data_IF_442961680820
#
_entry.id   IF_442961680820
#
_cell.length_a   1.000
_cell.length_b   1.000
_cell.length_c   1.000
_cell.angle_alpha   90.00
_cell.angle_beta   90.00
_cell.angle_gamma   90.00
#
_symmetry.space_group_name_H-M   'P 1'
#
loop_
_entity.id
_entity.type
_entity.pdbx_description
1 polymer ?
#
# COMPACT_ATOMS: atom_id res chain seq x y z
N UNK A 1 -16.58 -13.42 19.21
CA UNK A 1 -16.46 -12.18 18.69
C UNK A 1 -15.13 -12.23 18.04
N UNK A 2 -15.09 -11.94 16.41
CA UNK A 2 -13.72 -12.15 15.71
C UNK A 2 -13.76 -10.93 15.68
N UNK A 3 -12.19 -10.45 16.95
CA UNK A 3 -11.41 -9.36 16.70
C UNK A 3 -12.03 -8.24 15.37
N UNK A 4 -12.06 -7.23 15.72
CA UNK A 4 -12.00 -5.73 15.16
C UNK A 4 -10.57 -5.32 14.39
N UNK A 5 -9.75 -6.49 14.01
CA UNK A 5 -8.63 -6.42 13.75
C UNK A 5 -8.26 -6.10 11.67
N UNK A 6 -8.97 -7.00 11.76
CA UNK A 6 -8.93 -7.25 9.81
C UNK A 6 -9.49 -7.13 8.94
N UNK A 7 -11.09 -5.90 9.15
CA UNK A 7 -11.28 -5.95 7.72
C UNK A 7 -10.91 -4.62 6.95
N UNK A 8 -10.86 -4.01 7.42
CA UNK A 8 -10.27 -2.59 6.24
C UNK A 8 -8.79 -2.09 6.22
N UNK A 9 -8.13 -2.58 7.22
CA UNK A 9 -6.93 -1.82 7.29
C UNK A 9 -6.18 -1.89 5.90
N UNK A 10 -5.99 -1.47 4.86
CA UNK A 10 -5.43 -1.54 3.47
C UNK A 10 -4.13 -0.39 3.48
N UNK A 11 -3.78 0.60 4.34
CA UNK A 11 -3.27 1.51 4.96
C UNK A 11 -2.70 1.12 6.50
N UNK A 12 -1.47 1.24 6.63
CA UNK A 12 -0.28 1.17 7.70
C UNK A 12 0.70 1.88 7.61
N UNK A 13 1.29 2.37 8.64
CA UNK A 13 2.27 3.84 8.98
C UNK A 13 3.71 3.52 8.19
N UNK A 14 3.79 1.97 7.73
CA UNK A 14 4.49 1.60 6.98
C UNK A 14 4.54 2.23 5.53
N UNK A 15 3.58 1.82 4.83
CA UNK A 15 2.79 2.00 3.72
C UNK A 15 2.20 3.79 3.36
N UNK A 16 2.66 4.90 4.53
CA UNK A 16 2.35 6.06 4.21
C UNK A 16 3.46 6.68 4.51
N UNK A 17 4.66 6.59 5.07
CA UNK A 17 5.96 6.67 5.07
C UNK A 17 6.91 6.46 4.01
N UNK A 18 6.56 4.67 2.92
CA UNK A 18 6.29 4.98 1.53
C UNK A 18 5.99 5.87 0.03
N UNK A 19 5.11 5.93 1.08
CA UNK A 19 4.05 7.23 -0.15
C UNK A 19 4.95 8.29 0.07
N UNK A 20 5.45 9.26 1.32
CA UNK A 20 5.43 10.34 1.67
C UNK A 20 7.23 10.22 0.59
N UNK A 21 8.28 9.42 0.90
CA UNK A 21 9.41 9.34 0.12
C UNK A 21 9.22 9.99 -1.09
N UNK A 22 7.91 9.08 -1.30
CA UNK A 22 7.63 9.57 -3.37
C UNK A 22 6.94 11.07 -3.37
N UNK A 23 6.75 11.85 -2.34
CA UNK A 23 6.31 13.22 -2.80
C UNK A 23 7.13 14.12 -2.59
N UNK A 24 6.87 15.08 -3.74
CA UNK A 24 7.58 16.05 -3.82
C UNK A 24 6.76 17.24 -3.52
N UNK A 25 6.59 18.21 -4.38
CA UNK A 25 6.04 19.42 -4.13
C UNK A 25 4.11 19.60 -4.42
N UNK A 26 4.11 17.96 -4.53
CA UNK A 26 2.72 18.37 -4.46
C UNK A 26 2.13 17.39 -3.27
N UNK A 27 2.44 17.62 -2.18
CA UNK A 27 2.71 17.21 -1.19
C UNK A 27 1.69 18.44 -0.65
N UNK A 28 1.41 19.49 -0.56
CA UNK A 28 0.86 20.98 -0.12
C UNK A 28 -0.46 21.02 -0.75
N UNK A 29 -0.59 20.39 -2.53
CA UNK A 29 -2.12 20.20 -3.02
C UNK A 29 -2.71 19.18 -2.25
N UNK A 30 -1.76 18.27 -1.91
CA UNK A 30 -2.46 16.81 -1.20
C UNK A 30 -2.68 17.10 0.24
N UNK A 31 -1.94 18.02 0.78
CA UNK A 31 -2.81 18.53 2.36
C UNK A 31 -4.21 18.98 2.36
N UNK A 32 -3.95 19.91 1.59
CA UNK A 32 -5.56 20.61 1.27
C UNK A 32 -6.70 19.54 0.96
N UNK A 33 -5.96 19.07 -0.25
CA UNK A 33 -7.32 17.56 -0.23
C UNK A 33 -7.51 16.63 1.04
N UNK A 34 -6.76 16.49 1.76
CA UNK A 34 -6.86 15.58 2.83
C UNK A 34 -7.69 16.43 4.12
N UNK A 35 -7.55 17.84 3.95
CA UNK A 35 -8.15 18.97 5.16
C UNK A 35 -7.81 19.21 5.56
N UNK A 36 -6.58 19.60 5.21
CA UNK A 36 -5.50 20.54 6.32
C UNK A 36 -5.97 21.98 5.91
N UNK A 37 -5.68 23.23 6.89
CA UNK A 37 -6.01 24.37 6.79
C UNK A 37 -4.49 25.24 5.91
N UNK A 38 -4.38 26.16 5.82
CA UNK A 38 -3.14 26.79 5.37
C UNK A 38 -2.47 27.12 6.56
N UNK A 39 -2.64 27.24 8.14
CA UNK A 39 -2.26 27.22 9.29
C UNK A 39 -1.12 26.08 9.65
N UNK A 40 -1.94 24.65 9.22
CA UNK A 40 -1.21 23.55 9.45
C UNK A 40 -0.08 22.99 8.38
N UNK A 41 -0.82 23.51 7.30
CA UNK A 41 0.44 23.40 6.30
C UNK A 41 1.76 24.63 5.83
N UNK A 42 1.61 25.65 6.69
CA UNK A 42 3.00 26.68 7.23
C UNK A 42 3.82 25.62 8.28
N UNK A 43 2.69 25.07 9.41
CA UNK A 43 3.81 24.24 10.19
C UNK A 43 4.40 23.14 9.72
N UNK A 44 3.82 22.68 8.59
CA UNK A 44 4.90 21.19 8.16
C UNK A 44 5.88 21.56 7.33
N UNK A 45 5.46 22.98 6.71
CA UNK A 45 6.57 23.86 6.21
C UNK A 45 8.23 24.12 7.24
N UNK A 46 7.50 24.69 8.24
CA UNK A 46 8.55 24.96 9.32
C UNK A 46 9.21 23.81 9.75
N UNK A 47 8.96 22.66 9.59
CA UNK A 47 9.29 21.46 10.81
C UNK A 47 10.84 20.94 9.54
N UNK A 48 10.89 20.88 8.52
CA UNK A 48 11.98 20.90 7.86
C UNK A 48 12.23 21.68 6.78
N UNK A 49 13.58 21.83 6.27
CA UNK A 49 13.59 22.69 4.66
C UNK A 49 13.38 21.68 3.72
N UNK A 50 13.61 19.74 3.91
CA UNK A 50 13.56 19.02 2.94
C UNK A 50 11.64 18.71 2.77
N UNK A 51 11.53 18.61 1.33
CA UNK A 51 10.06 18.21 0.73
C UNK A 51 9.44 17.16 1.48
N UNK A 52 10.09 15.88 1.25
CA UNK A 52 10.11 14.56 1.65
C UNK A 52 9.87 14.68 3.79
N UNK A 53 10.83 15.27 4.17
CA UNK A 53 10.20 15.45 5.30
C UNK A 53 8.87 16.01 5.95
N UNK A 54 8.61 17.29 5.09
CA UNK A 54 7.37 17.93 5.24
C UNK A 54 5.99 17.24 4.53
N UNK A 55 6.21 16.08 3.70
CA UNK A 55 4.87 15.63 3.39
C UNK A 55 5.12 14.43 4.18
N UNK A 56 6.24 13.91 5.03
CA UNK A 56 6.10 12.70 5.60
C UNK A 56 5.43 13.19 6.69
N UNK A 57 5.68 14.34 7.68
CA UNK A 57 5.36 15.09 8.64
C UNK A 57 3.08 15.00 8.51
N UNK A 58 3.45 15.53 7.35
CA UNK A 58 1.91 15.84 7.13
C UNK A 58 0.97 14.47 6.56
N UNK A 59 1.61 13.38 6.40
CA UNK A 59 0.74 12.13 5.98
C UNK A 59 0.98 11.98 7.52
N UNK A 60 2.02 11.36 8.58
CA UNK A 60 1.75 10.82 9.67
C UNK A 60 0.81 11.84 10.28
N UNK A 61 0.90 12.80 10.75
CA UNK A 61 -0.10 13.23 11.29
C UNK A 61 -1.99 13.12 10.64
N UNK A 62 -1.69 13.04 9.39
CA UNK A 62 -3.21 12.49 8.47
C UNK A 62 -3.86 11.41 8.89
N UNK A 63 -2.93 10.54 9.19
CA UNK A 63 -3.03 8.87 9.18
C UNK A 63 -3.33 8.46 10.83
N UNK A 64 -3.16 9.64 11.99
CA UNK A 64 -3.27 9.68 13.43
C UNK A 64 -4.63 10.32 13.65
N UNK A 65 -5.06 11.03 12.42
CA UNK A 65 -6.31 11.91 12.90
C UNK A 65 -7.59 11.21 11.66
N UNK A 66 -7.33 10.29 10.92
CA UNK A 66 -7.99 9.48 10.01
C UNK A 66 -8.11 7.99 10.43
N UNK A 67 -7.75 7.75 12.30
CA UNK A 67 -7.60 6.30 12.63
C UNK A 67 -9.78 6.04 12.82
N UNK A 68 -10.12 6.90 13.14
CA UNK A 68 -11.68 6.66 13.33
C UNK A 68 -12.39 6.52 11.87
N UNK A 69 -11.74 7.40 10.48
CA UNK A 69 -12.63 6.98 9.35
C UNK A 69 -12.80 5.96 8.78
N UNK A 70 -14.09 5.20 8.28
CA UNK A 70 -13.89 3.84 7.88
C UNK A 70 -13.73 3.28 6.62
N UNK A 71 -13.05 4.83 5.37
CA UNK A 71 -13.02 4.48 4.58
C UNK A 71 -11.47 5.17 4.41
N UNK A 72 -10.55 5.02 5.41
CA UNK A 72 -9.39 5.85 5.08
C UNK A 72 -8.37 6.06 3.49
N UNK A 73 -8.42 4.64 3.00
CA UNK A 73 -7.52 4.01 2.23
C UNK A 73 -8.08 4.93 0.85
N UNK A 74 -9.44 5.05 0.86
CA UNK A 74 -10.33 5.68 -0.43
C UNK A 74 -9.85 7.39 -0.83
N UNK A 75 -10.18 8.20 1.05
CA UNK A 75 -10.12 9.43 0.99
C UNK A 75 -8.38 10.00 0.48
N UNK A 76 -7.43 8.78 0.85
CA UNK A 76 -5.98 8.81 0.39
C UNK A 76 -5.69 8.64 -0.99
N UNK A 77 -6.72 7.70 -1.61
CA UNK A 77 -6.42 7.37 -3.32
C UNK A 77 -7.16 8.88 -3.85
N UNK A 78 -8.25 9.37 -3.57
CA UNK A 78 -8.85 10.30 -4.10
C UNK A 78 -8.00 11.35 -4.24
N UNK A 79 -7.32 11.89 -2.78
CA UNK A 79 -6.73 12.93 -2.24
C UNK A 79 -5.07 12.64 -3.42
N UNK A 80 -4.98 11.89 -3.47
CA UNK A 80 -3.44 11.14 -4.37
C UNK A 80 -4.19 11.63 -6.07
N UNK A 81 -5.09 11.11 -6.11
CA UNK A 81 -5.78 11.19 -7.87
C UNK A 81 -5.39 13.27 -7.85
N UNK A 82 -6.01 13.92 -7.36
CA UNK A 82 -6.56 14.82 -7.29
C UNK A 82 -5.08 16.08 -7.17
N UNK A 83 -4.04 15.45 -6.38
CA UNK A 83 -2.88 15.96 -6.46
C UNK A 83 -1.89 15.91 -7.14
N UNK A 84 -2.39 14.82 -8.31
CA UNK A 84 -2.15 14.49 -9.70
C UNK A 84 -0.94 13.48 -9.86
N UNK A 85 -1.00 13.09 -8.48
CA UNK A 85 -0.07 11.32 -8.24
C UNK A 85 -1.05 10.16 -8.55
N UNK A 86 -1.53 9.77 -9.79
CA UNK A 86 -2.24 8.98 -9.91
C UNK A 86 -1.34 7.93 -10.29
N UNK A 87 -0.38 7.89 -10.23
CA UNK A 87 0.51 6.45 -9.75
C UNK A 87 0.55 6.25 -8.55
N UNK A 88 0.51 6.95 -7.73
CA UNK A 88 0.23 6.37 -6.32
C UNK A 88 -0.88 5.88 -5.55
N UNK A 89 -1.86 6.50 -6.27
CA UNK A 89 -3.44 6.27 -6.31
C UNK A 89 -3.70 5.08 -6.26
N UNK A 90 -3.43 4.36 -7.56
CA UNK A 90 -3.48 3.30 -8.73
C UNK A 90 -2.37 2.06 -7.65
N UNK A 91 -0.95 2.95 -7.26
CA UNK A 91 -0.45 1.68 -6.16
C UNK A 91 -1.31 1.17 -4.93
N UNK A 92 -2.06 2.22 -4.62
CA UNK A 92 -2.71 1.96 -2.84
C UNK A 92 -3.98 0.99 -3.78
N UNK A 93 -4.58 1.60 -4.97
CA UNK A 93 -5.81 0.56 -5.71
C UNK A 93 -5.29 -0.82 -5.68
N UNK A 94 -4.00 -1.07 -5.93
CA UNK A 94 -3.41 -2.77 -6.63
C UNK A 94 -3.21 -2.87 -5.16
N UNK A 95 -2.77 -2.84 -4.12
CA UNK A 95 -2.49 -2.90 -2.54
C UNK A 95 -3.99 -3.40 -1.88
N UNK A 96 -5.09 -2.88 -2.33
CA UNK A 96 -6.13 -2.87 -1.64
C UNK A 96 -6.89 -4.30 -2.49
N UNK A 97 -6.93 -4.52 -3.73
CA UNK A 97 -7.17 -5.19 -4.74
C UNK A 97 -6.28 -6.73 -4.05
N UNK A 98 -5.03 -6.66 -3.73
CA UNK A 98 -4.23 -7.65 -3.53
C UNK A 98 -5.00 -8.31 -2.39
N UNK A 99 -5.25 -7.91 -1.36
CA UNK A 99 -5.77 -7.83 0.36
C UNK A 99 -6.90 -8.52 -0.09
N UNK A 100 -7.97 -7.42 -0.83
CA UNK A 100 -9.05 -7.73 -0.96
C UNK A 100 -9.86 -8.99 -1.84
N UNK A 101 -9.10 -9.21 -2.78
CA UNK A 101 -9.15 -10.81 -3.82
C UNK A 101 -8.69 -11.70 -2.89
N UNK A 102 -8.11 -11.93 -2.51
CA UNK A 102 -7.36 -13.14 -1.12
C UNK A 102 -7.98 -13.46 0.33
N UNK A 103 -8.62 -12.53 0.66
CA UNK A 103 -9.95 -12.29 1.50
C UNK A 103 -11.38 -12.61 1.52
N UNK A 104 -11.81 -12.54 -0.02
CA UNK A 104 -13.54 -13.03 -0.04
C UNK A 104 -12.63 -14.56 -1.07
N UNK A 105 -12.66 -15.42 -0.90
CA UNK A 105 -12.51 -16.83 -1.50
C UNK A 105 -12.02 -16.97 -2.74
N UNK A 106 -11.00 -16.35 -2.99
CA UNK A 106 -10.21 -17.16 -4.36
C UNK A 106 -10.22 -18.18 -4.46
N UNK A 107 -11.44 -19.25 -5.17
CA UNK A 107 -11.45 -20.67 -5.60
C UNK A 107 -10.65 -19.78 -7.05
N UNK A 108 -8.96 -20.04 -6.69
CA UNK A 108 -8.31 -19.79 -7.90
C UNK A 108 -8.63 -20.14 -9.08
N UNK A 109 -8.58 -19.70 -10.14
CA UNK A 109 -8.64 -20.47 -11.49
C UNK A 109 -7.19 -21.49 -11.55
N UNK A 110 -7.75 -22.53 -11.68
CA UNK A 110 -7.32 -24.22 -11.23
C UNK A 110 -5.29 -23.65 -11.72
N UNK A 111 -5.39 -22.67 -12.76
CA UNK A 111 -3.77 -22.25 -12.90
C UNK A 111 -3.11 -21.29 -12.13
N UNK A 112 -3.41 -20.95 -11.15
CA UNK A 112 -2.58 -20.55 -9.99
C UNK A 112 -1.47 -20.71 -8.92
N UNK A 113 -1.24 -22.03 -9.26
CA UNK A 113 -0.02 -22.68 -8.35
C UNK A 113 1.05 -22.28 -8.76
N UNK A 114 1.47 -22.01 -10.14
CA UNK A 114 2.89 -22.00 -10.64
C UNK A 114 3.40 -20.74 -10.60
N UNK A 115 2.94 -19.38 -10.24
CA UNK A 115 3.87 -18.00 -9.75
C UNK A 115 4.45 -17.96 -8.14
N UNK A 116 3.26 -18.76 -7.66
CA UNK A 116 3.60 -18.00 -6.03
C UNK A 116 4.85 -19.24 -5.66
N UNK A 117 4.60 -20.73 -5.68
CA UNK A 117 5.47 -21.44 -5.72
C UNK A 117 7.01 -21.46 -6.78
N UNK A 118 7.13 -20.43 -7.67
CA UNK A 118 8.74 -20.13 -7.84
C UNK A 118 9.21 -18.83 -7.26
N UNK A 119 8.88 -18.33 -6.51
CA UNK A 119 9.36 -16.95 -5.64
C UNK A 119 9.78 -17.86 -4.74
N UNK A 120 9.14 -18.46 -3.91
CA UNK A 120 9.50 -19.40 -2.44
C UNK A 120 10.31 -20.33 -2.44
N UNK A 121 10.39 -21.13 -3.50
CA UNK A 121 11.53 -22.17 -3.77
C UNK A 121 12.58 -22.45 -4.43
N UNK A 122 12.91 -20.96 -5.17
CA UNK A 122 14.62 -20.37 -5.49
C UNK A 122 15.72 -20.69 -4.36
N UNK A 123 15.27 -20.70 -3.37
CA UNK A 123 16.47 -21.08 -2.10
C UNK A 123 16.46 -22.35 -1.93
N UNK A 124 15.59 -23.08 -2.48
CA UNK A 124 15.66 -24.74 -2.13
C UNK A 124 16.02 -25.06 -3.35
N UNK A 125 16.55 -25.46 -3.84
CA UNK A 125 17.28 -25.49 -4.76
C UNK A 125 17.25 -27.65 -5.39
N UNK A 126 17.11 -28.26 -3.59
CA UNK A 126 17.61 -29.94 -3.69
C UNK A 126 15.92 -30.17 -4.00
N UNK A 127 14.81 -29.24 -3.34
CA UNK A 127 13.38 -29.46 -3.53
C UNK A 127 12.68 -29.47 -4.99
N UNK A 128 13.52 -28.70 -5.86
CA UNK A 128 13.43 -28.67 -7.17
C UNK A 128 13.96 -29.56 -8.23
N UNK A 129 14.81 -30.05 -8.06
CA UNK A 129 15.55 -31.20 -8.45
C UNK A 129 15.12 -32.50 -8.39
N UNK A 130 14.28 -32.94 -7.16
CA UNK A 130 13.69 -34.12 -7.22
C UNK A 130 12.33 -34.05 -7.83
N UNK A 131 11.31 -32.79 -8.10
CA UNK A 131 10.26 -32.43 -8.71
C UNK A 131 10.93 -32.92 -10.31
N UNK A 132 11.71 -32.32 -11.06
CA UNK A 132 12.14 -32.58 -12.06
C UNK A 132 12.75 -33.96 -12.56
N UNK A 133 13.17 -35.13 -11.77
CA UNK A 133 13.44 -36.15 -11.71
C UNK A 133 12.18 -37.04 -11.92
N UNK A 134 11.28 -36.60 -11.05
CA UNK A 134 9.82 -37.26 -11.01
C UNK A 134 8.87 -36.80 -12.36
N UNK A 135 9.41 -35.76 -13.12
CA UNK A 135 8.73 -35.66 -14.51
C UNK A 135 9.53 -36.54 -15.31
N UNK A 136 10.33 -37.02 -15.29
CA UNK A 136 11.38 -37.39 -16.11
C UNK A 136 11.54 -39.21 -16.62
N UNK A 137 10.51 -39.24 -15.40
CA UNK A 137 9.77 -41.18 -14.93
C UNK A 137 8.49 -41.34 -15.76
N UNK A 138 7.67 -40.62 -16.28
CA UNK A 138 6.31 -40.12 -17.12
C UNK A 138 6.16 -39.72 -18.28
N UNK A 139 7.13 -39.93 -18.92
CA UNK A 139 7.45 -39.59 -20.41
C UNK A 139 8.30 -41.31 -21.14
#
# INVERSE_FOLDING_TARGET
MPSKAQEDAVINMKSIQDISKQLGFEWTVLAYELGFNRTEVRQFHSTSKEKRLQAKSMLESWYERSWDKPNKTKLLQDGLERAGRRDLAERLRCLHWGHQKLSRRVELPSAFPFLITVHKTIENKDALRRINELNRSYN
#
